data_IF_672149587288
#
_entry.id   IF_672149587288
#
_cell.length_a   1.000
_cell.length_b   1.000
_cell.length_c   1.000
_cell.angle_alpha   90.00
_cell.angle_beta   90.00
_cell.angle_gamma   90.00
#
_symmetry.space_group_name_H-M   'P 1'
#
loop_
_entity.id
_entity.type
_entity.pdbx_description
1 polymer ?
#
# COMPACT_ATOMS: atom_id res chain seq x y z
N UNK A 1 36.98 -11.45 -70.32
CA UNK A 1 37.26 -12.90 -69.96
C UNK A 1 37.24 -13.01 -68.33
N UNK A 2 36.20 -12.14 -67.35
CA UNK A 2 35.63 -13.19 -67.24
C UNK A 2 35.96 -14.62 -66.30
N UNK A 3 36.05 -14.79 -65.19
CA UNK A 3 35.78 -15.62 -64.14
C UNK A 3 35.17 -15.64 -62.91
N UNK A 4 34.34 -15.30 -62.19
CA UNK A 4 33.84 -15.32 -61.38
C UNK A 4 33.33 -16.41 -60.67
N UNK A 5 33.29 -17.71 -59.98
CA UNK A 5 33.03 -18.52 -60.28
C UNK A 5 31.72 -18.67 -59.08
N UNK A 6 30.53 -19.44 -59.74
CA UNK A 6 29.18 -19.80 -58.78
C UNK A 6 29.43 -21.04 -58.82
N UNK A 7 29.33 -21.00 -57.52
CA UNK A 7 29.00 -22.50 -56.64
C UNK A 7 27.16 -22.59 -56.02
N UNK A 8 26.92 -23.61 -56.27
CA UNK A 8 25.51 -23.62 -56.03
C UNK A 8 25.89 -24.33 -54.44
N UNK A 9 25.22 -24.66 -53.63
CA UNK A 9 25.61 -25.55 -52.23
C UNK A 9 23.27 -25.23 -51.66
N UNK A 10 22.98 -26.01 -51.74
CA UNK A 10 21.57 -26.37 -51.20
C UNK A 10 21.21 -25.73 -49.86
N UNK A 11 19.85 -25.70 -49.86
CA UNK A 11 19.13 -24.89 -48.62
C UNK A 11 19.33 -26.36 -47.43
N UNK A 12 20.01 -26.39 -46.18
CA UNK A 12 19.51 -26.76 -44.90
C UNK A 12 18.49 -26.09 -44.28
N UNK A 13 17.68 -26.15 -44.70
CA UNK A 13 16.79 -25.44 -43.03
C UNK A 13 16.90 -26.13 -42.13
N UNK A 14 17.55 -25.37 -41.08
CA UNK A 14 17.63 -26.11 -39.62
C UNK A 14 16.80 -25.64 -38.31
N UNK A 15 15.28 -25.84 -38.82
CA UNK A 15 14.83 -25.87 -37.57
C UNK A 15 15.00 -25.91 -36.52
N UNK A 16 15.44 -24.89 -35.62
CA UNK A 16 15.71 -24.93 -33.98
C UNK A 16 14.32 -24.30 -33.59
N UNK A 17 13.52 -25.71 -33.25
CA UNK A 17 11.90 -25.57 -32.76
C UNK A 17 12.40 -25.04 -31.17
N UNK A 18 13.07 -23.72 -30.87
CA UNK A 18 12.80 -22.82 -29.75
C UNK A 18 11.58 -23.24 -29.31
N UNK A 19 11.30 -24.07 -28.22
CA UNK A 19 10.21 -23.61 -27.38
C UNK A 19 10.14 -22.50 -26.03
N UNK A 20 9.75 -21.74 -26.94
CA UNK A 20 9.57 -20.45 -25.81
C UNK A 20 7.95 -20.73 -25.52
N UNK A 21 7.68 -21.37 -24.33
CA UNK A 21 6.53 -21.52 -24.00
C UNK A 21 6.20 -20.16 -23.36
N UNK A 22 4.88 -19.53 -23.39
CA UNK A 22 4.44 -18.50 -23.49
C UNK A 22 4.79 -18.53 -21.10
N UNK A 23 5.90 -17.52 -20.93
CA UNK A 23 6.02 -17.18 -19.82
C UNK A 23 4.72 -16.07 -19.54
N UNK A 24 4.09 -16.39 -19.06
CA UNK A 24 2.57 -16.00 -18.63
C UNK A 24 2.77 -14.98 -17.65
N UNK A 25 3.21 -13.53 -17.70
CA UNK A 25 3.38 -12.61 -16.55
C UNK A 25 2.54 -12.74 -15.78
N UNK A 26 2.89 -13.91 -14.42
CA UNK A 26 2.44 -13.91 -13.35
C UNK A 26 1.93 -12.56 -12.90
N UNK A 27 2.36 -10.86 -13.07
CA UNK A 27 1.76 -9.90 -13.18
C UNK A 27 0.32 -9.85 -13.23
N UNK A 28 -0.41 -10.24 -14.18
CA UNK A 28 -1.72 -10.16 -14.82
C UNK A 28 -2.38 -10.78 -14.17
N UNK A 29 -2.32 -12.09 -13.80
CA UNK A 29 -2.85 -12.76 -12.73
C UNK A 29 -3.79 -12.49 -11.42
N UNK A 30 -3.09 -11.39 -10.86
CA UNK A 30 -3.68 -10.44 -10.13
C UNK A 30 -4.73 -9.26 -10.30
N UNK A 31 -4.97 -9.25 -10.99
CA UNK A 31 -5.62 -7.80 -11.42
C UNK A 31 -7.28 -8.50 -12.23
N UNK A 32 -7.96 -9.89 -12.19
CA UNK A 32 -9.25 -10.17 -12.16
C UNK A 32 -9.94 -9.77 -10.70
N UNK A 33 -10.15 -8.63 -10.88
CA UNK A 33 -11.85 -8.53 -10.21
C UNK A 33 -12.78 -9.47 -11.02
N UNK A 34 -13.51 -9.99 -10.65
CA UNK A 34 -14.15 -10.92 -11.33
C UNK A 34 -15.38 -9.48 -11.24
N UNK A 35 -15.89 -9.35 -12.38
CA UNK A 35 -16.91 -8.47 -12.35
C UNK A 35 -18.06 -8.78 -12.18
N UNK A 36 -18.36 -10.26 -10.99
CA UNK A 36 -19.07 -10.69 -10.40
C UNK A 36 -19.75 -9.38 -9.66
N UNK A 37 -20.91 -9.44 -9.67
CA UNK A 37 -22.19 -8.81 -8.77
C UNK A 37 -21.70 -8.74 -7.65
N UNK A 38 -21.84 -7.77 -6.41
CA UNK A 38 -21.26 -7.47 -5.18
C UNK A 38 -22.84 -7.70 -4.46
N UNK A 39 -23.47 -8.81 -3.90
CA UNK A 39 -24.58 -9.36 -2.94
C UNK A 39 -25.07 -8.47 -1.64
N UNK A 40 -23.98 -8.04 -1.06
CA UNK A 40 -24.30 -6.75 -0.09
C UNK A 40 -23.88 -7.51 0.79
N UNK A 41 -23.53 -6.85 2.08
CA UNK A 41 -22.66 -7.21 3.55
C UNK A 41 -24.14 -8.41 4.23
N UNK A 42 -25.47 -8.46 4.01
CA UNK A 42 -26.42 -9.29 4.45
C UNK A 42 -26.45 -10.74 4.19
N UNK A 43 -25.33 -10.66 3.04
CA UNK A 43 -25.22 -12.41 2.03
C UNK A 43 -24.02 -12.85 3.40
N UNK A 44 -23.73 -12.07 3.93
CA UNK A 44 -22.64 -12.64 5.01
C UNK A 44 -23.08 -12.83 6.53
N UNK A 45 -23.95 -12.42 6.86
CA UNK A 45 -24.28 -11.68 8.45
C UNK A 45 -25.16 -12.94 8.90
N UNK A 46 -25.60 -14.40 8.13
CA UNK A 46 -26.18 -15.27 8.77
C UNK A 46 -25.19 -16.12 10.60
N UNK A 47 -26.11 -15.93 10.98
CA UNK A 47 -25.57 -16.94 12.56
C UNK A 47 -25.26 -17.75 12.00
N UNK A 48 -25.19 -18.67 10.58
CA UNK A 48 -24.17 -19.44 10.66
C UNK A 48 -23.27 -19.67 9.17
N UNK A 49 -23.01 -18.00 8.97
CA UNK A 49 -22.16 -17.75 8.50
C UNK A 49 -21.04 -16.70 9.33
N UNK A 50 -21.05 -15.36 9.31
CA UNK A 50 -20.59 -14.68 9.93
C UNK A 50 -21.00 -13.58 11.08
N UNK A 51 -22.19 -14.30 11.38
CA UNK A 51 -23.28 -13.30 11.95
C UNK A 51 -23.47 -13.72 13.66
N UNK A 52 -22.25 -14.60 14.01
CA UNK A 52 -23.07 -14.87 15.44
C UNK A 52 -22.37 -13.91 16.86
N UNK A 53 -23.02 -14.35 17.61
CA UNK A 53 -22.86 -13.13 18.80
C UNK A 53 -20.82 -13.03 19.65
N UNK A 54 -20.72 -14.65 19.56
CA UNK A 54 -19.58 -15.27 19.93
C UNK A 54 -18.82 -15.96 18.91
N UNK A 55 -17.57 -15.63 19.20
CA UNK A 55 -16.36 -16.01 18.66
C UNK A 55 -15.92 -17.39 18.72
N UNK A 56 -17.05 -18.17 18.96
CA UNK A 56 -16.86 -19.66 18.68
C UNK A 56 -17.21 -20.41 17.66
N UNK A 57 -17.39 -19.94 16.63
CA UNK A 57 -17.25 -20.91 15.20
C UNK A 57 -16.39 -21.99 15.30
N UNK A 58 -16.13 -23.03 14.01
CA UNK A 58 -15.89 -24.01 14.08
C UNK A 58 -15.03 -23.82 13.44
N UNK A 59 -14.52 -23.44 12.19
CA UNK A 59 -13.71 -23.16 11.56
C UNK A 59 -12.91 -21.95 11.76
N UNK A 60 -13.89 -21.19 11.84
CA UNK A 60 -13.63 -18.98 11.46
C UNK A 60 -14.43 -19.01 12.97
N UNK A 61 -14.02 -17.32 13.49
CA UNK A 61 -15.03 -16.66 14.65
C UNK A 61 -16.44 -17.20 14.55
N UNK A 62 -16.93 -16.56 13.01
CA UNK A 62 -17.90 -16.26 12.87
C UNK A 62 -18.69 -14.95 13.24
N UNK A 63 -17.95 -14.49 14.02
CA UNK A 63 -18.55 -13.17 14.96
C UNK A 63 -17.99 -12.25 13.72
N UNK A 64 -17.42 -12.16 12.88
CA UNK A 64 -16.89 -11.31 11.90
C UNK A 64 -17.56 -10.09 11.98
N UNK A 65 -19.05 -10.16 11.61
CA UNK A 65 -19.79 -9.04 10.97
C UNK A 65 -20.05 -8.00 12.32
N UNK A 66 -19.96 -8.63 13.88
CA UNK A 66 -19.74 -7.78 14.76
C UNK A 66 -18.61 -6.89 15.25
N UNK A 67 -17.62 -7.06 14.59
CA UNK A 67 -15.78 -6.59 15.01
C UNK A 67 -16.08 -5.63 13.41
N UNK A 68 -16.56 -5.42 12.59
CA UNK A 68 -16.54 -5.39 11.22
C UNK A 68 -17.49 -3.72 11.88
N UNK A 69 -18.65 -4.06 11.94
CA UNK A 69 -19.60 -3.23 12.60
C UNK A 69 -19.83 -2.71 13.78
N UNK A 70 -18.75 -2.95 14.58
CA UNK A 70 -17.95 -1.87 15.79
C UNK A 70 -17.22 -0.52 15.45
N UNK A 71 -18.90 0.37 15.37
CA UNK A 71 -18.15 1.66 14.79
C UNK A 71 -17.34 2.39 15.60
N UNK A 72 -17.31 1.75 16.99
CA UNK A 72 -16.27 2.55 18.16
C UNK A 72 -14.95 2.20 18.15
N UNK A 73 -14.86 1.02 17.03
CA UNK A 73 -13.41 0.31 17.52
C UNK A 73 -12.50 0.99 15.58
N UNK A 74 -11.60 0.37 15.78
CA UNK A 74 -10.79 0.80 14.34
C UNK A 74 -10.90 0.29 13.49
N UNK A 75 -11.27 -1.59 14.03
CA UNK A 75 -12.05 -2.22 12.77
C UNK A 75 -13.71 -1.80 12.09
N UNK A 76 -14.25 -1.09 12.83
CA UNK A 76 -15.04 -0.28 12.28
C UNK A 76 -15.31 0.92 11.50
N UNK A 77 -13.78 1.16 10.68
CA UNK A 77 -13.44 2.44 10.43
C UNK A 77 -14.55 2.32 9.32
N UNK A 78 -14.12 0.97 8.25
CA UNK A 78 -14.64 0.51 6.90
C UNK A 78 -16.36 0.35 7.32
N UNK A 79 -17.23 0.14 7.83
CA UNK A 79 -18.76 -0.07 8.08
C UNK A 79 -18.83 1.57 8.17
N UNK A 80 -18.79 2.41 8.80
CA UNK A 80 -18.70 3.97 9.34
C UNK A 80 -18.36 4.69 7.74
N UNK A 81 -17.80 4.30 6.46
CA UNK A 81 -17.05 5.14 6.11
C UNK A 81 -18.03 5.95 5.22
N UNK A 82 -19.21 5.09 4.94
CA UNK A 82 -20.43 6.22 4.07
C UNK A 82 -21.13 7.48 4.96
N UNK A 83 -21.18 6.89 5.99
CA UNK A 83 -21.68 7.97 7.08
C UNK A 83 -20.92 9.49 7.53
N UNK A 84 -19.41 9.55 7.33
CA UNK A 84 -18.44 9.97 7.60
C UNK A 84 -18.80 11.29 6.43
N UNK A 85 -19.14 10.91 5.17
CA UNK A 85 -19.45 11.83 4.16
C UNK A 85 -20.45 12.57 4.75
N UNK A 86 -21.73 12.09 5.18
CA UNK A 86 -22.31 13.09 5.63
C UNK A 86 -22.33 13.95 6.98
N UNK A 87 -21.45 14.03 7.47
CA UNK A 87 -20.67 14.92 8.75
C UNK A 87 -20.41 16.20 8.12
N UNK A 88 -20.08 16.89 9.25
CA UNK A 88 -20.09 18.38 8.96
C UNK A 88 -18.75 18.89 7.80
N UNK A 89 -17.48 17.53 7.89
CA UNK A 89 -16.20 17.84 7.02
C UNK A 89 -16.97 17.40 5.87
N UNK A 90 -17.38 16.23 6.02
CA UNK A 90 -17.64 15.67 4.12
C UNK A 90 -18.79 16.85 3.29
N UNK A 91 -19.54 17.34 4.49
CA UNK A 91 -20.50 18.58 3.62
C UNK A 91 -19.79 19.68 3.36
N UNK A 92 -18.59 20.37 3.85
CA UNK A 92 -18.11 21.25 3.65
C UNK A 92 -16.58 21.18 2.41
N UNK A 93 -16.10 20.15 2.79
CA UNK A 93 -15.48 19.53 0.92
C UNK A 93 -15.88 19.25 0.24
N UNK A 94 -17.74 18.84 0.10
CA UNK A 94 -18.77 18.62 -1.05
C UNK A 94 -19.00 19.72 -1.40
N UNK A 95 -19.54 21.16 -0.70
CA UNK A 95 -19.82 22.13 -0.66
C UNK A 95 -18.33 23.36 -1.56
N UNK A 96 -16.99 23.17 -1.34
CA UNK A 96 -16.05 23.19 -1.76
C UNK A 96 -15.92 23.06 -3.18
N UNK A 97 -16.17 22.06 -3.43
CA UNK A 97 -15.91 21.16 -4.82
C UNK A 97 -17.40 21.75 -5.90
N UNK A 98 -18.45 21.56 -4.70
CA UNK A 98 -19.75 21.93 -5.64
C UNK A 98 -20.05 21.05 -6.28
N UNK A 99 -20.15 19.36 -5.83
CA UNK A 99 -20.43 18.21 -6.53
C UNK A 99 -21.92 17.36 -5.16
N UNK A 100 -22.50 18.59 -4.59
CA UNK A 100 -23.52 18.60 -4.47
C UNK A 100 -23.72 17.48 -3.24
N UNK A 101 -24.42 16.49 -2.76
CA UNK A 101 -24.41 15.60 -1.57
C UNK A 101 -23.66 14.46 -2.02
N UNK A 102 -22.57 14.41 -0.96
CA UNK A 102 -21.06 13.92 -0.83
C UNK A 102 -21.50 11.89 -0.61
N UNK A 103 -22.87 11.84 -0.01
CA UNK A 103 -23.26 10.76 -0.01
C UNK A 103 -23.20 9.70 -1.37
N UNK A 104 -23.58 10.92 -1.97
CA UNK A 104 -24.33 10.59 -3.59
C UNK A 104 -22.99 10.56 -4.44
N UNK A 105 -22.01 11.19 -4.16
CA UNK A 105 -20.95 11.61 -4.85
C UNK A 105 -19.91 10.48 -5.46
N UNK A 106 -20.08 9.73 -6.82
CA UNK A 106 -19.30 8.59 -7.11
C UNK A 106 -17.56 8.82 -7.05
N UNK A 107 -17.35 10.29 -6.58
CA UNK A 107 -15.67 10.18 -6.73
C UNK A 107 -15.57 10.19 -4.97
N UNK A 108 -16.71 10.25 -4.26
CA UNK A 108 -16.50 10.07 -2.49
C UNK A 108 -16.58 8.41 -2.61
N UNK A 109 -17.74 7.71 -3.05
CA UNK A 109 -18.54 6.40 -2.81
C UNK A 109 -17.27 5.65 -3.22
N UNK A 110 -16.20 5.17 -4.32
CA UNK A 110 -15.34 4.87 -4.60
C UNK A 110 -14.17 4.37 -3.14
N UNK A 111 -14.66 4.86 -2.44
CA UNK A 111 -13.31 4.73 -1.34
C UNK A 111 -14.27 4.77 -0.02
N UNK A 112 -15.59 5.40 0.16
CA UNK A 112 -16.18 5.24 1.39
C UNK A 112 -17.62 4.22 0.97
N UNK A 113 -17.76 3.42 -0.10
CA UNK A 113 -18.86 2.38 0.15
C UNK A 113 -18.21 1.81 -0.90
N UNK A 114 -18.72 0.22 -0.55
CA UNK A 114 -18.62 -0.85 -1.43
C UNK A 114 -18.54 -0.68 -3.02
N UNK A 115 -17.22 -0.23 -3.63
CA UNK A 115 -17.36 0.22 -5.21
C UNK A 115 -17.45 -0.97 -6.41
N UNK A 116 -18.78 -1.13 -6.05
CA UNK A 116 -19.04 -2.67 -6.52
C UNK A 116 -19.43 -2.22 -7.86
N UNK A 117 -19.03 -3.19 -9.26
CA UNK A 117 -19.76 -2.55 -10.68
C UNK A 117 -20.89 -3.08 -10.98
N UNK A 118 -21.35 -4.21 -10.08
CA UNK A 118 -22.97 -4.82 -10.58
C UNK A 118 -23.22 -4.85 -8.99
N UNK A 119 -24.08 -4.41 -8.12
CA UNK A 119 -25.32 -4.59 -7.13
C UNK A 119 -26.41 -5.47 -7.16
N UNK A 120 -26.33 -6.75 -6.33
CA UNK A 120 -27.41 -7.79 -5.74
C UNK A 120 -28.51 -6.78 -5.34
N UNK A 121 -29.38 -7.39 -4.81
CA UNK A 121 -30.82 -6.86 -4.01
C UNK A 121 -30.82 -6.65 -2.53
N UNK A 122 -29.64 -7.33 -2.30
CA UNK A 122 -29.12 -7.08 -0.49
C UNK A 122 -28.01 -5.90 -0.45
N UNK A 123 -27.54 -5.36 -1.49
CA UNK A 123 -26.39 -4.33 -1.67
C UNK A 123 -27.16 -3.01 -0.84
N UNK A 124 -25.97 -2.68 0.00
CA UNK A 124 -26.91 -1.13 0.57
C UNK A 124 -25.43 -0.49 0.65
N UNK A 125 -25.85 1.12 0.11
CA UNK A 125 -24.56 1.70 -0.33
C UNK A 125 -23.94 2.22 1.27
N UNK A 126 -24.99 2.32 2.29
CA UNK A 126 -25.13 2.72 3.81
C UNK A 126 -23.84 1.43 4.94
N UNK A 127 -23.85 0.50 4.14
CA UNK A 127 -22.60 -0.47 4.48
C UNK A 127 -21.58 0.52 4.60
N UNK A 128 -21.00 1.27 3.95
CA UNK A 128 -19.97 1.70 3.91
C UNK A 128 -18.76 0.45 3.07
N UNK A 129 -17.65 0.49 3.41
CA UNK A 129 -17.08 -0.07 2.61
C UNK A 129 -17.16 -2.17 3.34
N UNK A 130 -17.73 -2.19 3.00
CA UNK A 130 -18.23 -3.87 2.98
C UNK A 130 -17.39 -4.89 2.58
N UNK A 131 -17.49 -6.32 2.77
CA UNK A 131 -16.81 -7.61 2.78
C UNK A 131 -16.76 -7.82 1.49
N UNK A 132 -17.54 -7.54 0.83
CA UNK A 132 -16.98 -7.49 -0.80
C UNK A 132 -15.84 -6.37 -1.45
N UNK A 133 -15.86 -5.35 -0.76
CA UNK A 133 -14.76 -4.92 -1.27
C UNK A 133 -13.04 -5.06 -1.13
N UNK A 134 -12.96 -5.73 0.06
CA UNK A 134 -11.84 -6.62 -0.17
C UNK A 134 -11.64 -8.11 -0.19
N UNK A 135 -13.16 -8.91 0.25
CA UNK A 135 -13.19 -10.54 -0.64
C UNK A 135 -13.35 -11.05 -2.02
N UNK A 136 -13.73 -9.67 -2.59
CA UNK A 136 -14.44 -9.73 -3.43
C UNK A 136 -15.95 -10.20 -4.15
N UNK A 137 -16.63 -9.98 -5.03
CA UNK A 137 -17.88 -9.68 -5.20
C UNK A 137 -18.35 -11.01 -5.11
N UNK A 138 -19.26 -11.78 -4.08
CA UNK A 138 -19.75 -12.58 -3.81
C UNK A 138 -20.76 -13.45 -5.13
N UNK A 139 -21.20 -13.16 -5.96
CA UNK A 139 -22.23 -13.95 -6.89
C UNK A 139 -20.95 -14.55 -7.86
N UNK A 140 -19.32 -14.37 -7.00
CA UNK A 140 -18.73 -15.60 -7.78
C UNK A 140 -19.23 -16.74 -7.25
N UNK A 141 -18.76 -17.78 -8.24
CA UNK A 141 -18.75 -19.09 -7.27
C UNK A 141 -18.14 -19.46 -6.19
N UNK A 142 -17.15 -18.49 -5.19
CA UNK A 142 -16.90 -18.45 -4.38
C UNK A 142 -17.84 -18.54 -2.94
N UNK A 143 -18.91 -17.93 -3.21
CA UNK A 143 -19.52 -17.54 -1.76
C UNK A 143 -20.68 -19.22 -2.04
N UNK A 144 -21.50 -19.88 -3.10
CA UNK A 144 -22.21 -20.56 -3.29
C UNK A 144 -21.19 -22.09 -2.71
N UNK A 145 -19.90 -22.21 -3.29
CA UNK A 145 -18.99 -23.02 -2.90
C UNK A 145 -18.56 -22.78 -1.22
N UNK A 146 -18.31 -21.62 -0.30
CA UNK A 146 -18.06 -21.53 0.40
C UNK A 146 -18.46 -22.58 1.40
N UNK A 147 -19.84 -22.66 1.94
CA UNK A 147 -20.63 -23.17 2.81
C UNK A 147 -20.84 -24.37 2.55
N UNK A 148 -20.50 -25.51 1.21
CA UNK A 148 -20.22 -26.65 0.68
C UNK A 148 -19.32 -27.22 1.61
N UNK A 149 -19.96 -29.00 1.70
CA UNK A 149 -19.02 -30.01 2.30
C UNK A 149 -17.81 -30.03 1.78
N UNK A 150 -16.61 -29.82 2.37
CA UNK A 150 -15.39 -30.00 2.07
C UNK A 150 -14.53 -28.80 0.83
N UNK A 151 -15.15 -27.42 1.18
CA UNK A 151 -14.67 -26.41 0.99
C UNK A 151 -13.63 -26.14 1.46
N UNK A 152 -12.99 -25.31 0.51
CA UNK A 152 -11.50 -24.93 0.65
C UNK A 152 -10.83 -23.71 0.67
N UNK A 153 -10.31 -23.73 1.22
CA UNK A 153 -9.80 -21.43 0.82
C UNK A 153 -9.17 -21.89 -0.51
N UNK A 154 -8.30 -23.09 -0.85
CA UNK A 154 -7.88 -22.93 -2.30
C UNK A 154 -8.97 -23.00 -3.55
N UNK A 155 -10.04 -23.82 -3.16
CA UNK A 155 -11.18 -23.83 -3.83
C UNK A 155 -12.09 -22.87 -3.86
N UNK A 156 -12.11 -21.87 -2.84
CA UNK A 156 -12.93 -20.33 -3.10
C UNK A 156 -12.03 -19.67 -3.34
N UNK A 157 -10.86 -19.73 -3.35
CA UNK A 157 -9.65 -18.43 -4.65
C UNK A 157 -10.18 -18.83 -5.86
N UNK A 158 -10.20 -20.25 -6.47
CA UNK A 158 -10.32 -20.60 -7.65
C UNK A 158 -11.75 -20.47 -8.63
N UNK A 159 -12.70 -20.08 -7.32
CA UNK A 159 -14.10 -19.57 -7.19
C UNK A 159 -14.25 -17.80 -7.50
N UNK A 160 -13.22 -17.20 -6.88
CA UNK A 160 -13.11 -15.55 -6.63
C UNK A 160 -13.04 -15.41 -5.59
N UNK A 161 -12.34 -16.12 -4.84
CA UNK A 161 -12.50 -15.09 -3.35
C UNK A 161 -10.90 -14.32 -3.65
N UNK A 162 -11.04 -13.04 -3.11
CA UNK A 162 -9.70 -12.14 -3.58
C UNK A 162 -8.90 -13.01 -2.14
N UNK A 163 -7.55 -13.39 -2.51
CA UNK A 163 -6.98 -14.34 -1.75
C UNK A 163 -5.73 -13.07 -0.92
N UNK A 164 -7.23 -12.08 0.07
CA UNK A 164 -6.26 -11.01 0.99
C UNK A 164 -5.39 -11.93 2.22
N UNK A 165 -5.16 -13.16 2.36
CA UNK A 165 -3.85 -13.74 3.49
C UNK A 165 -2.80 -13.83 2.41
N UNK A 166 -2.57 -13.56 0.89
CA UNK A 166 -1.32 -13.31 0.62
C UNK A 166 -1.18 -11.99 0.25
N UNK A 167 0.21 -11.41 0.83
CA UNK A 167 0.61 -10.02 0.83
C UNK A 167 0.24 -9.04 -0.29
N UNK A 168 0.75 -9.50 -1.44
CA UNK A 168 0.78 -8.92 -2.72
C UNK A 168 -0.43 -8.80 -2.95
N UNK A 169 -1.61 -9.37 -2.60
CA UNK A 169 -3.03 -9.90 -3.15
C UNK A 169 -3.78 -8.82 -2.60
N UNK A 170 -3.14 -8.45 -0.60
CA UNK A 170 -3.63 -7.54 0.54
C UNK A 170 -3.27 -6.21 -0.15
N UNK A 171 -2.14 -5.84 -0.24
CA UNK A 171 -1.44 -4.69 -0.80
C UNK A 171 -2.40 -4.07 -2.28
N UNK A 172 -2.56 -4.98 -2.98
CA UNK A 172 -3.35 -4.26 -4.24
C UNK A 172 -4.50 -4.11 -4.01
N UNK A 173 -5.69 -4.41 -2.81
CA UNK A 173 -6.70 -4.21 -2.39
C UNK A 173 -7.10 -3.14 -1.90
N UNK A 174 -5.69 -3.20 -0.76
CA UNK A 174 -5.80 -2.38 0.48
C UNK A 174 -5.26 -0.45 -0.34
N UNK A 175 -4.51 -0.79 -0.98
CA UNK A 175 -4.01 0.38 -2.22
C UNK A 175 -4.65 0.83 -2.99
N UNK A 176 -5.94 0.17 -3.36
CA UNK A 176 -7.02 0.71 -3.96
C UNK A 176 -7.63 2.07 -3.67
N UNK A 177 -7.58 2.07 -2.43
CA UNK A 177 -8.29 3.25 -1.46
C UNK A 177 -6.97 4.26 -1.14
N UNK A 178 -6.80 3.38 -0.39
CA UNK A 178 -5.58 3.84 0.46
C UNK A 178 -4.25 4.87 0.12
N UNK A 179 -4.30 4.36 -0.99
CA UNK A 179 -2.96 5.08 -2.00
C UNK A 179 -4.31 5.67 -2.87
N UNK A 180 -5.04 5.07 -3.70
CA UNK A 180 -5.37 5.40 -5.35
C UNK A 180 -4.97 4.60 -6.23
N UNK A 181 -6.23 4.13 -7.34
CA UNK A 181 -6.26 3.54 -8.08
C UNK A 181 -6.35 3.90 -9.50
N UNK A 182 -6.16 3.84 -10.79
CA UNK A 182 -6.90 4.39 -11.98
C UNK A 182 -8.57 3.88 -12.24
N UNK A 183 -9.07 3.54 -11.33
CA UNK A 183 -10.39 3.11 -11.49
C UNK A 183 -11.25 4.53 -10.69
N UNK A 184 -12.45 4.55 -11.38
CA UNK A 184 -13.66 5.59 -11.04
C UNK A 184 -13.69 5.54 -9.70
N UNK A 185 -13.85 7.02 -8.83
CA UNK A 185 -14.00 7.16 -7.49
C UNK A 185 -12.80 6.86 -6.33
N UNK A 186 -11.62 6.04 -6.64
CA UNK A 186 -10.20 5.49 -5.94
C UNK A 186 -9.29 6.28 -6.38
N UNK A 187 -9.39 7.55 -6.55
CA UNK A 187 -7.83 8.80 -6.19
C UNK A 187 -7.97 10.07 -5.95
N UNK A 188 -7.82 10.46 -4.67
CA UNK A 188 -7.89 11.60 -3.94
C UNK A 188 -7.27 12.64 -4.44
N UNK A 189 -7.34 13.36 -5.31
CA UNK A 189 -6.45 14.40 -6.10
C UNK A 189 -6.22 15.31 -5.13
N UNK A 190 -5.35 15.91 -5.95
CA UNK A 190 -5.35 17.48 -4.99
C UNK A 190 -5.99 17.96 -5.36
N UNK A 191 -7.46 18.32 -5.86
CA UNK A 191 -8.39 19.07 -6.04
C UNK A 191 -9.31 18.75 -4.64
N UNK A 192 -9.78 17.20 -4.55
CA UNK A 192 -10.81 16.46 -3.71
C UNK A 192 -9.19 17.10 -1.83
N UNK A 193 -8.38 16.96 -1.86
CA UNK A 193 -7.25 17.29 -0.76
C UNK A 193 -7.24 19.00 -0.50
N UNK A 194 -7.37 19.26 -1.39
CA UNK A 194 -8.09 21.15 -1.54
C UNK A 194 -9.04 21.44 -0.72
N UNK A 195 -10.01 20.67 -0.97
CA UNK A 195 -11.05 21.55 -0.05
C UNK A 195 -11.41 20.48 1.24
N UNK A 196 -10.08 20.20 1.50
CA UNK A 196 -9.82 19.60 2.89
C UNK A 196 -10.37 18.22 3.45
N UNK A 197 -10.17 17.45 2.35
CA UNK A 197 -9.98 15.90 2.63
C UNK A 197 -8.28 15.35 3.51
N UNK A 198 -8.42 14.75 4.52
CA UNK A 198 -7.51 14.45 5.10
C UNK A 198 -6.62 13.46 4.39
N UNK A 199 -5.25 13.95 4.37
CA UNK A 199 -4.07 12.75 3.60
C UNK A 199 -4.35 11.41 4.08
N UNK A 200 -4.17 10.61 3.43
CA UNK A 200 -4.54 9.34 3.39
C UNK A 200 -2.38 8.86 4.11
N UNK A 201 -2.26 8.39 5.27
CA UNK A 201 -1.48 8.05 5.36
C UNK A 201 -1.73 6.44 5.88
N UNK A 202 -0.76 5.26 5.26
CA UNK A 202 -1.50 4.17 4.85
C UNK A 202 0.26 3.20 5.00
N UNK A 203 -0.13 2.40 5.93
CA UNK A 203 1.18 1.12 6.15
C UNK A 203 0.21 -0.20 5.79
N UNK A 204 0.53 -1.27 4.85
CA UNK A 204 0.00 -2.54 4.88
C UNK A 204 -0.13 -3.23 6.12
N UNK A 205 0.52 -3.15 6.65
CA UNK A 205 0.51 -4.69 8.07
C UNK A 205 0.09 -3.76 9.50
N UNK A 206 0.65 -2.20 9.48
CA UNK A 206 -0.37 -1.86 10.48
C UNK A 206 -1.55 -1.92 10.60
N UNK A 207 -2.37 -1.71 9.42
CA UNK A 207 -3.49 -1.10 8.76
C UNK A 207 -4.10 -2.68 8.72
N UNK A 208 -3.36 -3.56 8.59
CA UNK A 208 -3.88 -4.89 8.61
C UNK A 208 -4.32 -5.46 10.08
N UNK A 209 -3.42 -4.96 10.80
CA UNK A 209 -3.92 -5.26 12.30
C UNK A 209 -4.90 -4.64 13.17
N UNK A 210 -5.16 -3.34 12.40
CA UNK A 210 -6.20 -2.22 12.70
C UNK A 210 -7.59 -3.04 12.17
N UNK A 211 -7.82 -3.85 11.31
CA UNK A 211 -8.96 -4.66 10.82
C UNK A 211 -9.10 -5.90 10.80
N UNK A 212 -8.18 -6.69 11.62
CA UNK A 212 -7.97 -8.12 12.02
C UNK A 212 -9.78 -8.39 12.91
N UNK A 213 -9.99 -9.46 12.05
CA UNK A 213 -11.50 -10.15 12.34
C UNK A 213 -11.06 -11.65 12.39
N UNK A 214 -9.79 -11.92 11.88
CA UNK A 214 -9.52 -13.45 12.10
C UNK A 214 -8.91 -13.79 13.11
N UNK A 215 -8.83 -15.04 13.56
CA UNK A 215 -7.77 -15.53 14.32
C UNK A 215 -6.37 -16.45 13.71
N UNK A 216 -5.58 -16.05 14.24
CA UNK A 216 -3.83 -17.04 13.12
C UNK A 216 -3.85 -18.14 14.06
N UNK A 217 -4.24 -18.90 14.02
CA UNK A 217 -4.43 -20.41 14.97
C UNK A 217 -4.09 -21.47 14.26
N UNK A 218 -3.74 -22.76 14.74
CA UNK A 218 -3.29 -24.10 14.17
C UNK A 218 -3.90 -24.12 12.81
N UNK A 219 -5.57 -23.87 12.95
CA UNK A 219 -6.32 -24.11 11.25
C UNK A 219 -5.95 -23.19 10.30
N UNK A 220 -5.73 -21.69 10.82
CA UNK A 220 -5.81 -20.54 9.80
C UNK A 220 -4.03 -21.25 9.45
N UNK A 221 -3.09 -21.52 10.18
CA UNK A 221 -2.00 -21.83 9.40
C UNK A 221 -1.82 -23.03 8.65
N UNK A 222 -2.69 -23.92 9.23
CA UNK A 222 -2.73 -25.25 8.07
C UNK A 222 -3.62 -25.06 6.76
N UNK A 223 -4.48 -23.99 6.76
CA UNK A 223 -5.02 -23.39 5.29
C UNK A 223 -4.66 -22.25 4.73
N UNK A 224 -3.64 -21.58 5.08
CA UNK A 224 -3.52 -20.73 5.10
C UNK A 224 -1.48 -20.18 4.93
N UNK A 225 -1.03 -21.20 5.60
CA UNK A 225 0.37 -21.00 6.06
C UNK A 225 0.52 -19.56 7.07
N UNK A 226 1.76 -19.72 7.42
CA UNK A 226 2.32 -18.69 8.23
C UNK A 226 2.18 -17.46 7.86
N UNK A 227 1.46 -16.29 8.91
CA UNK A 227 1.40 -15.32 8.03
C UNK A 227 2.66 -14.30 9.02
N UNK A 228 2.98 -13.23 8.10
CA UNK A 228 4.53 -12.92 8.56
C UNK A 228 4.44 -11.25 8.47
N UNK A 229 4.26 -10.48 9.67
CA UNK A 229 3.81 -8.72 9.67
C UNK A 229 5.24 -8.41 8.93
N UNK A 230 6.62 -8.88 8.68
CA UNK A 230 7.51 -8.33 7.99
C UNK A 230 7.58 -8.41 6.73
N UNK A 231 7.17 -9.69 6.54
CA UNK A 231 6.82 -10.15 4.78
C UNK A 231 5.76 -8.82 4.41
N UNK A 232 4.74 -8.61 4.87
CA UNK A 232 3.46 -7.83 4.48
C UNK A 232 3.79 -6.77 4.52
N UNK A 233 4.63 -5.85 5.46
CA UNK A 233 4.86 -4.74 5.72
C UNK A 233 6.18 -4.58 3.85
N UNK A 234 7.23 -5.35 4.14
CA UNK A 234 8.22 -5.33 2.62
C UNK A 234 7.15 -5.23 1.36
N UNK A 235 6.24 -6.23 1.31
CA UNK A 235 5.94 -6.17 0.03
C UNK A 235 4.49 -5.15 0.15
N UNK A 236 4.15 -4.66 1.04
CA UNK A 236 3.37 -3.79 1.01
C UNK A 236 4.07 -1.94 0.62
N UNK A 237 5.37 -2.10 0.89
CA UNK A 237 6.15 -0.74 0.45
C UNK A 237 6.80 -1.07 -1.03
N UNK A 238 6.90 -2.08 -0.99
CA UNK A 238 7.02 -2.61 -2.97
C UNK A 238 5.36 -2.17 -3.92
N UNK A 239 4.89 -2.58 -3.30
CA UNK A 239 3.25 -2.67 -3.76
C UNK A 239 3.04 -1.04 -4.02
N UNK A 240 2.99 -0.37 -2.75
CA UNK A 240 2.66 0.96 -3.01
C UNK A 240 3.68 2.17 -3.79
N UNK A 241 5.04 1.91 -4.16
CA UNK A 241 6.21 2.37 -5.38
C UNK A 241 5.36 1.60 -6.23
N UNK A 242 4.99 0.79 -6.64
CA UNK A 242 4.44 0.31 -7.99
C UNK A 242 3.32 1.00 -8.27
N UNK A 243 2.43 1.04 -7.38
CA UNK A 243 1.04 1.79 -7.27
C UNK A 243 1.10 3.29 -7.82
N UNK A 244 2.03 3.97 -6.72
CA UNK A 244 2.49 5.20 -7.25
C UNK A 244 2.84 5.72 -8.91
N UNK A 245 3.75 4.88 -9.14
CA UNK A 245 4.16 5.23 -10.52
C UNK A 245 3.21 4.44 -11.76
N UNK A 246 2.45 3.64 -11.30
CA UNK A 246 1.53 3.50 -12.33
C UNK A 246 -0.45 4.53 -12.13
N UNK A 247 -0.59 4.79 -11.30
CA UNK A 247 -1.26 5.93 -11.03
C UNK A 247 -0.72 7.43 -11.73
N UNK A 248 0.93 7.84 -11.04
CA UNK A 248 1.92 9.01 -11.72
C UNK A 248 1.88 8.92 -13.76
N UNK A 249 1.58 7.31 -14.01
CA UNK A 249 2.53 7.36 -15.36
C UNK A 249 0.77 7.19 -16.30
N UNK A 250 -0.37 7.05 -15.72
CA UNK A 250 -1.54 7.24 -16.17
C UNK A 250 -2.23 8.75 -16.66
N UNK A 251 -3.33 8.39 -16.87
CA UNK A 251 -4.33 9.70 -17.40
C UNK A 251 -4.27 10.58 -15.54
N UNK A 252 -4.56 10.29 -14.83
CA UNK A 252 -4.38 10.69 -13.20
C UNK A 252 -2.66 10.85 -12.62
N UNK A 253 -1.91 11.27 -13.59
CA UNK A 253 -0.33 11.92 -13.20
C UNK A 253 -0.67 13.64 -13.76
N UNK A 254 -1.63 14.14 -13.97
CA UNK A 254 -1.81 15.04 -14.51
C UNK A 254 -2.84 15.96 -14.39
N UNK A 255 -2.87 17.10 -14.16
CA UNK A 255 -3.93 17.79 -13.47
C UNK A 255 -4.05 18.96 -14.16
N UNK A 256 -4.82 19.59 -15.66
CA UNK A 256 -4.51 20.23 -16.99
C UNK A 256 -3.27 19.82 -17.27
N UNK A 257 -2.84 21.47 -17.26
CA UNK A 257 -1.07 21.85 -17.84
C UNK A 257 -0.16 21.17 -16.61
N UNK A 258 -0.28 20.95 -15.59
CA UNK A 258 0.21 20.50 -14.72
C UNK A 258 0.47 18.87 -14.04
N UNK A 259 2.07 18.68 -13.71
CA UNK A 259 2.01 17.24 -12.99
C UNK A 259 0.74 17.34 -11.90
N UNK A 260 0.24 16.12 -11.16
CA UNK A 260 -0.84 15.91 -10.32
C UNK A 260 -0.31 16.28 -9.22
N UNK A 261 -0.61 17.59 -8.17
CA UNK A 261 0.89 17.50 -7.23
C UNK A 261 0.04 16.69 -6.20
N UNK A 262 -0.77 15.85 -6.16
CA UNK A 262 -0.66 14.53 -4.94
C UNK A 262 0.47 14.04 -5.03
N UNK A 263 1.11 14.41 -5.82
CA UNK A 263 2.39 13.29 -5.70
C UNK A 263 3.69 13.76 -5.80
N UNK A 264 3.46 14.73 -5.32
CA UNK A 264 4.63 15.97 -4.33
C UNK A 264 4.62 16.07 -3.26
N UNK A 265 5.49 16.45 -2.53
CA UNK A 265 5.77 16.82 -1.01
C UNK A 265 5.32 18.49 -1.09
N UNK A 266 3.75 18.29 -0.20
CA UNK A 266 3.02 19.40 -0.03
C UNK A 266 4.11 20.18 0.76
N UNK A 267 4.49 20.10 1.69
CA UNK A 267 5.71 20.71 2.43
C UNK A 267 6.33 22.09 2.16
N UNK A 268 6.90 21.23 0.48
CA UNK A 268 8.23 22.30 -0.50
C UNK A 268 6.86 23.11 -1.06
N UNK A 269 5.99 22.87 -1.34
CA UNK A 269 4.64 24.28 -1.46
C UNK A 269 4.14 24.83 -0.74
N UNK A 270 3.14 24.45 0.43
CA UNK A 270 2.55 25.06 1.04
C UNK A 270 2.91 25.34 2.49
N UNK A 271 4.13 26.89 2.18
CA UNK A 271 4.80 27.02 3.39
C UNK A 271 5.13 28.37 2.79
N UNK A 272 5.32 29.40 4.16
CA UNK A 272 5.37 30.88 4.00
C UNK A 272 6.03 31.34 3.08
N UNK A 273 5.80 32.39 2.06
CA UNK A 273 7.14 33.05 1.60
C UNK A 273 7.19 34.08 2.38
N UNK A 274 8.96 34.18 1.66
CA UNK A 274 9.61 34.84 2.81
C UNK A 274 10.43 35.66 1.69
N UNK A 275 10.71 36.80 2.00
CA UNK A 275 11.96 37.49 1.16
C UNK A 275 12.67 38.75 2.13
N UNK A 276 12.83 37.26 3.11
CA UNK A 276 14.50 37.40 4.03
C UNK A 276 15.80 37.28 3.62
N UNK A 277 16.73 37.99 2.98
CA UNK A 277 17.94 37.44 2.85
C UNK A 277 18.50 36.39 3.37
N UNK A 278 18.17 36.26 4.52
CA UNK A 278 18.68 35.11 5.55
C UNK A 278 18.01 34.05 5.46
N UNK A 279 16.68 34.09 4.89
CA UNK A 279 16.07 33.01 4.90
C UNK A 279 16.87 31.19 4.70
N UNK A 280 16.06 30.64 5.59
CA UNK A 280 16.81 28.63 5.13
C UNK A 280 15.35 28.29 4.41
N UNK A 281 15.90 27.61 4.02
CA UNK A 281 14.60 26.63 3.12
C UNK A 281 14.24 25.58 4.44
N UNK A 282 12.85 25.43 4.56
CA UNK A 282 12.81 24.43 5.54
C UNK A 282 12.78 23.17 5.39
N UNK A 283 12.47 23.04 3.91
CA UNK A 283 12.39 21.78 3.25
C UNK A 283 14.35 21.47 3.55
N UNK A 284 14.56 19.72 3.85
CA UNK A 284 15.74 19.62 4.31
C UNK A 284 16.65 18.79 3.25
N UNK A 285 17.72 18.83 2.62
CA UNK A 285 17.83 18.01 1.48
C UNK A 285 18.08 16.83 1.90
N UNK A 286 17.65 16.10 0.90
CA UNK A 286 17.56 14.36 1.03
C UNK A 286 18.99 13.78 0.01
N UNK A 287 19.89 13.28 0.36
CA UNK A 287 20.72 13.05 -0.33
C UNK A 287 20.60 11.95 -1.63
N UNK A 288 19.41 11.31 -1.20
CA UNK A 288 19.50 9.79 -2.57
C UNK A 288 18.22 10.58 -3.32
N UNK A 289 17.63 11.84 -3.02
CA UNK A 289 16.71 12.55 -3.70
C UNK A 289 17.64 13.53 -4.76
N UNK A 290 18.35 13.72 -5.85
CA UNK A 290 18.60 14.85 -6.19
C UNK A 290 18.07 15.75 -7.01
N UNK A 291 17.41 16.71 -6.29
CA UNK A 291 16.56 18.00 -6.85
C UNK A 291 17.16 19.24 -6.68
N UNK A 292 17.28 19.59 -7.51
CA UNK A 292 17.95 21.36 -7.94
C UNK A 292 16.31 21.63 -6.64
N UNK A 293 17.21 23.06 -6.06
CA UNK A 293 16.41 24.00 -5.41
C UNK A 293 15.23 25.11 -5.96
N UNK A 294 13.75 24.55 -5.75
CA UNK A 294 12.48 25.25 -6.97
C UNK A 294 11.85 23.83 -7.07
N UNK A 295 12.05 22.57 -7.19
CA UNK A 295 11.62 21.66 -7.91
C UNK A 295 11.15 20.87 -6.56
N UNK A 296 9.46 20.68 -6.60
CA UNK A 296 8.88 19.58 -5.77
C UNK A 296 9.52 18.34 -5.95
N UNK A 297 9.46 17.89 -4.32
CA UNK A 297 9.94 16.87 -4.14
C UNK A 297 9.10 15.74 -4.25
N UNK A 298 9.44 14.67 -5.34
CA UNK A 298 8.19 13.48 -5.55
C UNK A 298 7.82 12.80 -4.11
N UNK A 299 7.13 12.04 -3.73
CA UNK A 299 6.76 11.37 -2.33
C UNK A 299 7.81 10.18 -2.71
N UNK A 300 8.54 9.91 -1.65
CA UNK A 300 9.39 8.79 -2.19
C UNK A 300 9.36 7.89 -0.62
N UNK A 301 8.57 8.53 0.34
CA UNK A 301 8.29 7.43 1.43
C UNK A 301 8.91 5.88 1.43
N UNK A 302 7.51 5.72 0.69
CA UNK A 302 8.05 3.70 0.53
C UNK A 302 9.14 3.61 -0.67
N UNK A 303 9.60 4.50 -1.28
CA UNK A 303 11.08 3.78 -2.03
C UNK A 303 12.37 3.95 -0.60
N UNK A 304 12.52 4.92 0.27
CA UNK A 304 13.12 4.68 1.03
C UNK A 304 13.23 3.60 2.13
N UNK A 305 12.06 3.44 2.52
CA UNK A 305 11.60 2.05 3.00
C UNK A 305 12.25 1.30 2.65
N UNK A 306 11.95 1.07 0.97
CA UNK A 306 11.73 -0.39 0.53
C UNK A 306 13.70 -0.65 -0.03
N UNK A 307 14.21 0.34 0.35
CA UNK A 307 15.78 0.84 -0.70
C UNK A 307 16.30 0.57 0.96
N UNK A 308 16.01 0.38 2.71
CA UNK A 308 16.21 -0.39 3.58
C UNK A 308 16.02 -1.90 4.00
N UNK A 309 15.19 -2.07 3.46
CA UNK A 309 14.47 -3.69 3.39
C UNK A 309 15.35 -4.17 2.24
N UNK A 310 15.41 -3.81 0.88
CA UNK A 310 16.34 -4.59 0.32
C UNK A 310 17.84 -4.66 0.04
N UNK A 311 18.46 -3.46 0.84
CA UNK A 311 20.03 -3.76 1.52
C UNK A 311 20.23 -4.57 2.11
N UNK A 312 19.07 -5.10 3.28
CA UNK A 312 19.70 -6.50 3.82
C UNK A 312 19.29 -7.37 3.13
N UNK A 313 17.95 -7.91 2.23
CA UNK A 313 17.70 -9.14 2.28
C UNK A 313 17.47 -9.38 0.39
N UNK A 314 17.61 -8.34 -0.43
CA UNK A 314 18.17 -8.51 -1.51
C UNK A 314 19.14 -7.30 -2.13
N UNK A 315 20.62 -7.46 -2.36
CA UNK A 315 21.52 -6.19 -2.38
C UNK A 315 21.53 -5.95 -3.26
N UNK A 316 21.72 -6.63 -4.63
CA UNK A 316 21.83 -6.69 -5.90
C UNK A 316 21.04 -6.01 -6.89
N UNK A 317 19.63 -6.81 -5.84
CA UNK A 317 18.02 -5.46 -6.72
C UNK A 317 17.92 -4.55 -6.06
N UNK A 318 18.31 -4.44 -4.89
CA UNK A 318 18.48 -2.93 -3.97
C UNK A 318 19.14 -1.57 -4.74
N UNK A 319 20.47 -2.55 -5.11
CA UNK A 319 21.44 -1.30 -5.68
C UNK A 319 20.77 -0.84 -7.03
N UNK A 320 20.19 -2.32 -7.68
CA UNK A 320 19.30 -1.50 -8.96
C UNK A 320 18.19 -0.63 -8.94
N UNK A 321 17.18 -0.61 -8.00
CA UNK A 321 16.39 -0.06 -7.40
C UNK A 321 16.95 1.57 -6.90
N UNK A 322 17.78 1.72 -5.84
CA UNK A 322 17.92 2.73 -5.65
C UNK A 322 18.51 3.79 -6.79
N UNK A 323 19.59 2.92 -8.24
CA UNK A 323 19.78 4.02 -9.12
C UNK A 323 18.79 3.90 -9.77
N UNK A 324 17.54 3.40 -9.84
CA UNK A 324 16.38 3.91 -10.63
C UNK A 324 15.51 4.86 -9.99
N UNK A 325 15.53 4.95 -8.91
CA UNK A 325 14.89 5.50 -8.06
C UNK A 325 15.90 7.26 -8.05
N UNK A 326 17.17 7.36 -7.86
CA UNK A 326 17.78 8.06 -7.72
C UNK A 326 17.59 9.03 -9.73
N UNK A 327 17.59 8.22 -10.66
CA UNK A 327 17.17 8.64 -12.02
C UNK A 327 15.81 8.83 -12.21
N UNK A 328 14.79 8.50 -11.23
CA UNK A 328 13.67 8.90 -11.38
C UNK A 328 13.61 10.85 -11.19
N UNK A 329 14.12 10.66 -10.07
CA UNK A 329 13.98 11.89 -9.31
C UNK A 329 14.54 13.34 -10.18
N UNK A 330 16.09 12.56 -10.49
CA UNK A 330 16.67 13.09 -12.20
C UNK A 330 15.19 13.94 -13.11
N UNK A 331 14.85 12.59 -13.49
CA UNK A 331 14.00 12.76 -14.74
C UNK A 331 12.65 13.80 -14.70
N UNK A 332 12.24 13.76 -13.12
CA UNK A 332 11.60 14.68 -13.04
C UNK A 332 11.63 16.16 -13.12
N UNK A 333 12.68 16.71 -13.44
CA UNK A 333 13.24 18.15 -14.22
C UNK A 333 13.54 18.30 -15.46
N UNK A 334 13.66 16.94 -16.69
CA UNK A 334 13.70 16.98 -17.60
C UNK A 334 13.00 17.01 -18.69
N UNK A 335 11.31 16.70 -17.90
CA UNK A 335 10.39 16.81 -18.92
C UNK A 335 9.17 15.35 -19.07
N UNK A 336 8.33 15.81 -18.93
CA UNK A 336 7.19 14.22 -18.96
C UNK A 336 7.35 13.17 -19.33
N UNK A 337 7.88 12.63 -20.95
CA UNK A 337 8.57 11.60 -21.42
C UNK A 337 10.08 10.92 -20.73
N UNK A 338 10.68 12.05 -20.44
CA UNK A 338 12.12 11.32 -19.43
C UNK A 338 11.38 11.00 -18.07
N UNK A 339 10.32 12.19 -17.43
CA UNK A 339 10.19 10.99 -16.12
C UNK A 339 9.16 10.06 -16.25
N UNK A 340 8.49 10.02 -17.10
CA UNK A 340 7.73 8.84 -17.43
C UNK A 340 8.44 7.26 -17.66
N UNK A 341 9.17 7.60 -18.55
CA UNK A 341 10.39 6.50 -18.97
C UNK A 341 11.82 6.08 -17.55
N UNK A 342 11.85 6.78 -16.88
CA UNK A 342 12.26 6.92 -15.52
C UNK A 342 11.12 5.82 -14.45
N UNK A 343 10.12 6.41 -14.61
CA UNK A 343 9.08 5.67 -13.89
C UNK A 343 8.77 4.46 -14.17
N UNK A 344 9.00 4.02 -15.39
CA UNK A 344 8.81 2.62 -16.05
C UNK A 344 9.69 1.36 -15.24
N UNK A 345 11.47 2.34 -15.30
CA UNK A 345 12.48 1.24 -14.68
C UNK A 345 12.29 1.19 -13.12
N UNK A 346 11.93 2.43 -12.56
CA UNK A 346 11.60 2.45 -11.37
C UNK A 346 10.41 1.36 -10.80
N UNK A 347 9.21 1.05 -11.53
CA UNK A 347 8.24 0.44 -11.33
C UNK A 347 8.86 -1.40 -11.12
N UNK A 348 9.65 -1.57 -12.39
CA UNK A 348 10.31 -2.78 -12.64
C UNK A 348 11.02 -3.10 -11.68
N UNK A 349 11.82 -2.00 -11.44
CA UNK A 349 12.70 -2.54 -10.41
C UNK A 349 12.08 -2.74 -8.58
N UNK A 350 10.68 -1.73 -8.69
CA UNK A 350 10.02 -2.41 -7.11
C UNK A 350 9.73 -3.53 -7.68
N UNK A 351 8.89 -3.70 -8.75
CA UNK A 351 8.14 -5.42 -8.91
C UNK A 351 8.89 -6.98 -8.89
N UNK A 352 10.63 -6.16 -8.99
CA UNK A 352 11.47 -7.31 -8.61
C UNK A 352 11.68 -7.66 -7.34
N UNK A 353 11.72 -6.74 -6.61
CA UNK A 353 12.08 -6.49 -5.29
C UNK A 353 10.60 -7.27 -4.93
N UNK A 354 9.10 -6.84 -5.46
CA UNK A 354 7.90 -7.33 -4.56
C UNK A 354 8.43 -9.01 -4.29
N UNK A 355 8.42 -9.41 -5.69
CA UNK A 355 8.50 -11.21 -6.01
C UNK A 355 9.92 -11.47 -5.33
N UNK A 356 10.74 -10.88 -5.21
CA UNK A 356 11.89 -11.23 -4.43
C UNK A 356 11.84 -11.42 -2.55
N UNK A 357 10.69 -10.21 -2.37
CA UNK A 357 10.02 -10.21 -0.85
C UNK A 357 8.81 -11.40 -0.98
N UNK A 358 7.84 -11.06 -1.96
CA UNK A 358 6.75 -12.01 -1.32
C UNK A 358 7.46 -13.53 -1.51
N UNK A 359 8.63 -13.92 -1.93
CA UNK A 359 8.62 -15.61 -1.78
C UNK A 359 9.52 -16.08 -0.81
N UNK A 360 10.62 -15.23 0.18
CA UNK A 360 10.98 -15.17 0.70
C UNK A 360 10.44 -15.52 2.59
N UNK A 361 11.14 -16.32 3.60
CA UNK A 361 10.98 -16.01 4.84
C UNK A 361 11.87 -15.20 5.20
N UNK A 362 11.35 -14.10 6.10
CA UNK A 362 12.68 -13.04 6.76
C UNK A 362 12.70 -14.18 8.37
N UNK A 363 14.15 -14.02 8.86
CA UNK A 363 14.75 -14.39 10.26
C UNK A 363 14.55 -13.00 10.96
N UNK A 364 14.91 -13.31 12.32
CA UNK A 364 14.61 -12.44 13.21
C UNK A 364 15.63 -11.94 13.12
N UNK A 365 16.92 -11.90 12.58
CA UNK A 365 18.30 -11.55 12.20
C UNK A 365 18.07 -10.83 11.21
N UNK A 366 17.39 -10.78 10.30
CA UNK A 366 17.12 -9.68 9.07
C UNK A 366 16.03 -8.65 9.75
N UNK A 367 14.83 -9.26 10.29
CA UNK A 367 14.53 -8.05 10.77
C UNK A 367 15.04 -6.75 11.82
N UNK A 368 16.07 -7.35 12.38
CA UNK A 368 16.52 -6.63 13.39
C UNK A 368 17.20 -5.78 12.56
N UNK A 369 18.25 -6.23 11.37
CA UNK A 369 18.78 -5.37 10.58
C UNK A 369 18.07 -4.51 9.36
N UNK A 370 17.20 -4.55 9.45
CA UNK A 370 16.30 -3.92 8.56
C UNK A 370 15.49 -2.59 9.29
N UNK A 371 14.99 -3.13 10.67
CA UNK A 371 15.10 -1.78 11.82
C UNK A 371 16.17 -0.90 12.13
N UNK A 372 17.34 -1.81 12.02
CA UNK A 372 18.83 -0.60 12.15
C UNK A 372 18.82 -0.20 10.87
N UNK A 373 18.70 -0.58 9.39
CA UNK A 373 18.73 0.31 8.37
C UNK A 373 17.56 1.28 8.12
N UNK A 374 16.23 1.21 8.80
CA UNK A 374 15.26 2.57 8.89
C UNK A 374 16.27 3.08 9.74
N UNK A 375 16.65 3.09 10.86
CA UNK A 375 17.63 3.73 12.10
C UNK A 375 18.70 4.51 11.37
N UNK A 376 19.08 4.45 10.76
CA UNK A 376 20.72 4.95 9.90
C UNK A 376 19.94 5.89 8.65
N UNK A 377 18.55 5.69 8.79
CA UNK A 377 18.63 6.65 7.29
C UNK A 377 17.60 7.98 8.14
N UNK A 378 17.49 7.63 9.67
CA UNK A 378 16.64 9.08 10.17
C UNK A 378 17.90 10.63 10.72
N UNK A 379 18.65 10.36 10.18
CA UNK A 379 19.71 10.99 10.23
C UNK A 379 19.83 11.70 8.58
N UNK A 380 19.20 11.54 7.46
CA UNK A 380 19.47 11.75 5.91
C UNK A 380 18.21 12.03 5.25
N UNK A 381 17.51 11.06 5.36
CA UNK A 381 16.31 11.22 4.14
C UNK A 381 14.67 11.07 4.87
N UNK A 382 14.59 11.40 5.68
CA UNK A 382 13.22 11.60 7.07
C UNK A 382 13.35 13.43 6.76
N UNK A 383 13.17 13.96 5.47
CA UNK A 383 13.48 15.07 5.34
C UNK A 383 11.48 16.24 5.08
N UNK A 384 11.16 15.20 4.85
CA UNK A 384 8.99 15.19 4.67
C UNK A 384 8.73 14.89 5.34
N UNK A 385 7.63 15.06 5.26
CA UNK A 385 6.50 14.45 6.29
C UNK A 385 5.93 13.18 5.94
N UNK A 386 5.66 12.55 4.77
CA UNK A 386 5.63 11.28 4.38
C UNK A 386 6.80 10.18 4.78
N UNK A 387 7.70 10.99 4.40
CA UNK A 387 9.13 9.95 4.91
C UNK A 387 9.01 9.72 6.31
N UNK A 388 8.90 10.65 7.29
CA UNK A 388 8.75 10.34 8.78
C UNK A 388 7.77 9.97 9.74
N UNK A 389 6.57 9.99 8.50
CA UNK A 389 5.22 8.90 8.72
C UNK A 389 5.40 7.62 8.69
N UNK A 390 5.65 7.22 7.71
CA UNK A 390 6.35 5.99 6.95
C UNK A 390 7.21 5.60 7.89
N UNK A 391 8.26 5.96 8.46
CA UNK A 391 9.29 5.86 8.85
C UNK A 391 9.14 5.04 10.82
N UNK A 392 7.79 6.12 11.27
CA UNK A 392 7.51 5.43 12.48
C UNK A 392 6.72 4.38 12.79
N UNK A 393 5.17 4.48 10.95
CA UNK A 393 4.91 3.25 10.98
C UNK A 393 5.32 1.68 11.16
N UNK A 394 6.58 1.69 9.76
CA UNK A 394 7.67 1.01 9.91
C UNK A 394 8.37 0.45 11.07
N UNK A 395 8.49 1.25 12.01
CA UNK A 395 9.10 0.96 12.90
C UNK A 395 8.86 0.65 14.26
N UNK A 396 7.54 0.87 13.79
CA UNK A 396 6.23 -0.39 14.52
C UNK A 396 5.82 -1.14 14.52
N UNK A 397 5.64 -1.68 13.25
CA UNK A 397 5.35 -2.59 12.61
C UNK A 397 6.28 -3.71 13.00
N UNK A 398 7.50 -3.05 12.31
CA UNK A 398 8.74 -4.00 12.62
C UNK A 398 8.95 -4.82 14.18
N UNK A 399 8.71 -3.83 14.81
CA UNK A 399 8.75 -4.04 16.54
C UNK A 399 7.73 -5.08 16.99
N UNK A 400 6.39 -5.42 16.51
CA UNK A 400 5.21 -6.26 16.29
C UNK A 400 5.69 -7.40 15.84
N UNK A 401 6.53 -7.21 14.21
CA UNK A 401 6.49 -8.48 13.69
C UNK A 401 8.28 -9.13 14.38
N UNK A 402 9.10 -8.62 15.07
CA UNK A 402 10.01 -8.81 16.26
C UNK A 402 9.22 -10.19 17.40
N UNK A 403 8.20 -9.01 17.78
CA UNK A 403 7.54 -10.03 19.13
C UNK A 403 6.60 -10.93 18.77
N UNK A 404 6.38 -10.98 17.46
CA UNK A 404 5.64 -12.05 16.85
C UNK A 404 6.62 -13.13 16.16
N UNK A 405 8.22 -12.98 16.32
CA UNK A 405 8.78 -13.80 16.23
C UNK A 405 9.35 -14.69 17.50
N UNK A 406 9.04 -13.87 18.50
CA UNK A 406 9.61 -14.71 19.77
C UNK A 406 10.77 -14.03 20.15
N UNK A 407 11.66 -13.06 19.30
CA UNK A 407 12.36 -12.25 19.47
C UNK A 407 12.48 -11.08 20.90
N UNK A 408 11.07 -10.65 20.80
CA UNK A 408 11.05 -9.69 21.87
C UNK A 408 9.93 -9.97 22.59
N UNK A 409 9.66 -9.56 23.57
CA UNK A 409 8.22 -9.86 24.49
C UNK A 409 7.58 -8.88 24.61
N UNK A 410 6.25 -9.44 24.91
CA UNK A 410 4.71 -7.87 25.05
C UNK A 410 5.49 -6.79 25.74
N UNK A 411 5.95 -7.42 27.10
CA UNK A 411 6.66 -6.74 28.30
C UNK A 411 7.70 -5.68 27.98
N UNK A 412 8.56 -6.45 26.82
CA UNK A 412 9.90 -5.39 26.35
C UNK A 412 9.22 -4.14 25.28
N UNK A 413 8.55 -5.04 24.06
CA UNK A 413 7.73 -4.01 24.00
C UNK A 413 7.16 -2.88 24.34
N UNK A 414 7.09 -3.14 25.18
CA UNK A 414 6.02 -1.98 26.14
C UNK A 414 6.93 -1.24 26.55
N UNK A 415 8.29 -1.31 26.75
CA UNK A 415 8.81 -0.42 27.39
C UNK A 415 9.47 0.63 26.09
N UNK A 416 9.57 0.38 25.02
CA UNK A 416 9.95 1.28 23.83
C UNK A 416 8.17 1.99 23.01
N UNK A 417 7.02 1.97 24.21
CA UNK A 417 5.97 2.20 23.68
C UNK A 417 6.11 4.01 23.42
N UNK A 418 6.57 4.63 24.41
CA UNK A 418 6.59 5.98 25.05
C UNK A 418 7.19 6.66 23.76
N UNK A 419 8.64 6.20 23.62
CA UNK A 419 9.47 6.87 22.66
C UNK A 419 9.04 6.98 21.02
N UNK A 420 7.98 5.43 20.84
CA UNK A 420 7.42 5.37 19.67
C UNK A 420 6.29 6.22 19.48
N UNK A 421 5.58 6.60 20.65
CA UNK A 421 4.51 7.21 20.62
C UNK A 421 4.49 9.10 20.74
N UNK A 422 5.90 9.02 21.08
CA UNK A 422 6.51 11.04 20.78
C UNK A 422 6.77 11.08 19.36
N UNK A 423 7.26 9.96 18.89
CA UNK A 423 7.88 9.55 17.08
C UNK A 423 6.49 9.96 16.32
N UNK A 424 5.35 9.62 16.73
CA UNK A 424 3.56 9.86 16.18
C UNK A 424 2.98 10.78 16.34
N UNK A 425 3.52 11.13 17.68
CA UNK A 425 3.17 13.04 17.68
C UNK A 425 4.21 13.90 16.57
N UNK A 426 5.26 13.62 16.62
CA UNK A 426 5.97 14.89 15.32
C UNK A 426 5.22 14.64 14.27
N UNK A 427 4.57 13.52 13.87
CA UNK A 427 3.76 13.54 12.45
C UNK A 427 2.45 13.49 12.58
N UNK A 428 1.90 13.72 13.61
CA UNK A 428 0.14 13.92 13.98
C UNK A 428 -0.25 14.69 13.07
N UNK A 429 -0.06 15.93 13.16
CA UNK A 429 -0.26 17.32 12.41
C UNK A 429 0.79 17.67 11.05
N UNK A 430 0.30 17.35 9.68
CA UNK A 430 1.02 17.86 8.96
C UNK A 430 1.14 19.21 8.79
N UNK A 431 0.21 19.75 9.35
CA UNK A 431 0.92 21.86 9.82
C UNK A 431 1.02 22.17 10.82
N UNK A 432 1.70 21.47 11.51
CA UNK A 432 3.03 21.47 12.55
C UNK A 432 4.25 20.90 12.52
N UNK A 433 4.29 20.31 11.24
CA UNK A 433 5.02 19.50 11.09
C UNK A 433 6.30 19.28 11.28
N UNK A 434 7.69 19.13 11.66
CA UNK A 434 8.78 19.82 11.99
C UNK A 434 9.81 18.82 11.67
N UNK A 435 10.65 18.98 10.77
CA UNK A 435 11.49 17.07 10.28
C UNK A 435 12.62 17.23 11.16
N UNK A 436 13.48 18.22 12.07
CA UNK A 436 14.31 18.13 12.92
C UNK A 436 14.31 17.79 14.43
N UNK A 437 12.82 17.97 14.82
CA UNK A 437 11.99 17.59 15.81
C UNK A 437 11.39 15.97 15.40
N UNK A 438 10.89 15.78 14.75
CA UNK A 438 10.43 14.48 14.17
C UNK A 438 12.05 13.27 14.02
N UNK A 439 13.05 13.87 13.01
CA UNK A 439 14.18 13.09 13.29
C UNK A 439 14.69 12.55 14.81
N UNK A 440 14.70 14.00 15.79
CA UNK A 440 15.43 13.74 17.39
C UNK A 440 14.17 12.89 17.89
N UNK A 441 12.94 12.40 17.52
CA UNK A 441 11.88 11.88 18.60
C UNK A 441 11.92 10.09 18.29
N UNK A 442 11.97 10.38 16.24
CA UNK A 442 12.67 9.09 16.01
C UNK A 442 13.77 8.21 16.59
N UNK A 443 14.75 8.75 16.34
CA UNK A 443 16.11 8.04 16.36
C UNK A 443 15.91 7.76 18.39
N UNK A 444 15.48 8.58 18.86
CA UNK A 444 14.82 7.88 20.45
C UNK A 444 14.23 6.55 20.24
N UNK A 445 13.11 6.49 19.49
CA UNK A 445 12.27 5.60 19.29
C UNK A 445 13.26 4.26 18.96
N UNK A 446 13.79 4.72 17.52
CA UNK A 446 14.62 3.62 17.30
C UNK A 446 16.05 2.59 18.15
N UNK A 447 16.31 3.83 18.72
CA UNK A 447 17.16 2.71 19.98
C UNK A 447 16.83 2.61 20.70
N UNK A 448 15.71 2.88 21.34
CA UNK A 448 14.38 1.62 22.23
C UNK A 448 14.16 0.70 21.20
N UNK A 449 13.96 0.33 20.53
CA UNK A 449 13.54 -0.51 19.89
C UNK A 449 14.70 -1.34 19.73
N UNK A 450 16.03 -0.95 18.93
CA UNK A 450 17.19 -1.64 18.38
C UNK A 450 17.57 -2.00 20.02
N UNK A 451 17.55 -1.44 21.39
CA UNK A 451 17.89 -2.34 22.47
C UNK A 451 17.14 -3.21 23.25
N UNK A 452 16.21 -3.80 22.64
CA UNK A 452 15.01 -5.25 23.19
C UNK A 452 16.07 -6.61 22.21
N UNK A 453 16.15 -6.97 23.22
CA UNK A 453 16.62 -8.23 23.27
C UNK A 453 15.94 -10.07 23.51
#
# INVERSE_FOLDING_TARGET
MALTTLVVAAFAVLAILCFAGPKGDRAEAATRISGAEHLGVASCAGTTCHGRQEADGAVVRQDEILRWQDESSQAGAHSRAWRVLGQPRGLAIAAKLGIGDPQKAGECLGCHADPAPTRGPRWTVSDGVGCESCHGGANAPWLSSHYAVGATHASNVKGGLTPIDEPSARADRCLDCHFGSAREGQFVDHRIMAAGHPRISFELDLFTTLEQHWNEDADYLKRKGASSPIKSWAVGQAAAVGRALSVYSGPRGVAGVFAEPYFFDCHSCHRRISDDADFKPISLPNPERPTPVGVPPFQDENMIMLSAAAKVVAPAEGQRFDAAARGFHVALTQGRPQALAAAGRLKSAAGALESAMASRTFSTAETRAIVAAIAAEGGRRYTDYEASAQAVMGLDTLLNALVKQGAVTKEQAGGARGPIDAAYRAVRDPNAYKPLEFRAAFQRAASAVGGLH
#
